data_IF_701576571967
#
_entry.id   IF_701576571967
#
_cell.length_a   1.000
_cell.length_b   1.000
_cell.length_c   1.000
_cell.angle_alpha   90.00
_cell.angle_beta   90.00
_cell.angle_gamma   90.00
#
_symmetry.space_group_name_H-M   'P 1'
#
loop_
_entity.id
_entity.type
_entity.pdbx_description
1 polymer ?
#
# COMPACT_ATOMS: atom_id res chain seq x y z
N UNK A 1 17.09 -6.59 7.92
CA UNK A 1 15.44 -6.45 7.17
C UNK A 1 14.95 -5.63 7.63
N UNK A 2 14.77 -5.78 9.31
CA UNK A 2 13.56 -4.73 9.70
C UNK A 2 14.20 -3.36 9.67
N UNK A 3 15.52 -2.76 9.97
CA UNK A 3 15.86 -1.18 9.57
C UNK A 3 15.71 -0.90 8.03
N UNK A 4 15.43 -1.96 7.12
CA UNK A 4 15.34 -1.11 5.86
C UNK A 4 13.57 -1.29 5.73
N UNK A 5 12.87 -2.24 6.71
CA UNK A 5 11.29 -1.96 6.28
C UNK A 5 10.88 -0.69 7.45
N UNK A 6 11.53 -0.46 8.75
CA UNK A 6 11.59 0.49 8.81
C UNK A 6 11.93 1.77 8.93
N UNK A 7 13.12 1.90 7.86
CA UNK A 7 13.19 3.18 6.91
C UNK A 7 12.37 3.18 5.97
N UNK A 8 11.68 2.54 4.92
CA UNK A 8 10.83 2.55 4.11
C UNK A 8 9.01 3.21 4.63
N UNK A 9 8.58 2.77 6.18
CA UNK A 9 7.69 3.30 6.32
C UNK A 9 7.64 4.68 6.39
N UNK A 10 8.53 5.86 6.68
CA UNK A 10 8.23 6.97 6.63
C UNK A 10 7.83 7.80 4.89
N UNK A 11 8.40 6.98 4.02
CA UNK A 11 8.50 7.05 2.32
C UNK A 11 6.79 6.61 1.57
N UNK A 12 6.57 5.25 2.63
CA UNK A 12 5.32 5.34 2.40
C UNK A 12 4.13 5.77 2.90
N UNK A 13 4.19 6.80 3.69
CA UNK A 13 3.30 7.83 4.55
C UNK A 13 3.26 9.02 3.66
N UNK A 14 3.98 9.10 3.30
CA UNK A 14 3.73 10.42 2.44
C UNK A 14 2.84 10.14 1.10
N UNK A 15 2.72 9.27 0.54
CA UNK A 15 2.12 9.32 -0.74
C UNK A 15 0.77 8.66 0.22
N UNK A 16 0.48 8.08 0.73
CA UNK A 16 -0.96 8.23 1.51
C UNK A 16 -1.59 9.62 2.06
N UNK A 17 -0.86 10.13 2.79
CA UNK A 17 -1.24 11.58 3.36
C UNK A 17 -1.30 12.92 2.51
N UNK A 18 -0.76 12.90 1.25
CA UNK A 18 -0.44 13.56 -0.09
C UNK A 18 -1.21 13.13 -0.63
N UNK A 19 -1.35 12.15 -1.61
CA UNK A 19 -2.67 11.72 -2.76
C UNK A 19 -3.28 10.60 -2.38
N UNK A 20 -3.61 10.50 -0.83
CA UNK A 20 -4.67 9.34 -0.66
C UNK A 20 -4.35 7.92 -1.23
N UNK A 21 -2.85 7.47 -1.42
CA UNK A 21 -2.67 6.27 -2.16
C UNK A 21 -2.01 5.60 -1.40
N UNK A 22 -1.96 4.37 -0.79
CA UNK A 22 -1.05 3.37 -0.10
C UNK A 22 0.34 3.37 -0.66
N UNK A 23 1.63 3.37 -0.50
CA UNK A 23 2.66 2.77 -0.74
C UNK A 23 2.99 1.51 -0.35
N UNK A 24 2.68 0.87 0.76
CA UNK A 24 2.48 -0.37 1.35
C UNK A 24 1.61 -1.14 1.65
N UNK A 25 1.01 -2.61 2.43
CA UNK A 25 0.21 -3.33 2.66
C UNK A 25 0.16 -1.91 4.19
N UNK A 26 0.85 -1.88 4.83
CA UNK A 26 0.48 -1.59 6.43
C UNK A 26 -0.21 -0.04 6.31
N UNK A 27 0.17 0.72 5.07
CA UNK A 27 -0.50 2.30 5.18
C UNK A 27 -1.92 2.38 4.48
N UNK A 28 -2.07 0.75 3.95
CA UNK A 28 -3.24 0.67 3.13
C UNK A 28 -4.31 0.49 3.92
N UNK A 29 -4.05 -0.21 5.44
CA UNK A 29 -4.78 -0.53 6.42
C UNK A 29 -4.96 0.99 7.41
N UNK A 30 -4.20 1.70 7.58
CA UNK A 30 -4.08 2.76 8.21
C UNK A 30 -5.12 3.49 7.14
N UNK A 31 -5.26 3.69 5.88
CA UNK A 31 -6.12 4.49 4.78
C UNK A 31 -7.48 4.29 5.59
N UNK A 32 -8.10 2.66 5.74
CA UNK A 32 -8.85 1.98 6.56
C UNK A 32 -9.79 2.68 7.73
N UNK A 33 -8.15 2.49 8.83
CA UNK A 33 -8.31 3.37 10.24
C UNK A 33 -9.01 4.69 10.07
N UNK A 34 -8.30 5.49 9.61
CA UNK A 34 -8.38 6.87 8.96
C UNK A 34 -9.82 7.50 8.58
N UNK A 35 -10.41 6.22 7.55
CA UNK A 35 -11.54 6.53 7.18
C UNK A 35 -13.07 6.12 8.33
N UNK A 36 -12.82 5.11 9.18
CA UNK A 36 -13.29 4.59 10.09
C UNK A 36 -13.77 5.98 10.79
N UNK A 37 -12.42 6.95 11.52
CA UNK A 37 -12.47 8.42 12.12
C UNK A 37 -12.73 9.23 11.23
N UNK A 38 -13.65 8.86 9.65
CA UNK A 38 -13.71 10.70 9.72
C UNK A 38 -13.03 11.09 8.78
N UNK A 39 -11.18 10.85 8.62
CA UNK A 39 -10.32 11.56 8.14
C UNK A 39 -10.27 11.13 6.70
N UNK A 40 -10.50 11.64 5.23
CA UNK A 40 -9.74 11.07 4.31
C UNK A 40 -8.23 11.57 3.80
N UNK A 41 -7.82 11.04 3.74
CA UNK A 41 -6.04 11.22 3.05
C UNK A 41 -6.11 11.48 1.89
N UNK A 42 -5.34 12.80 1.58
CA UNK A 42 -5.31 12.78 0.50
C UNK A 42 -5.21 14.88 0.71
N UNK A 43 -5.23 14.97 -0.78
CA UNK A 43 -4.93 16.97 -0.83
C UNK A 43 -6.26 17.64 -0.06
N UNK A 44 -7.08 17.12 -0.18
CA UNK A 44 -8.29 17.70 0.78
C UNK A 44 -8.23 17.34 2.54
N UNK A 45 -7.35 16.63 2.92
CA UNK A 45 -7.12 16.26 4.18
C UNK A 45 -6.61 18.18 4.53
N UNK A 46 -5.45 18.33 4.03
CA UNK A 46 -4.45 19.48 4.03
C UNK A 46 -5.42 20.89 3.94
N UNK A 47 -6.43 20.65 3.23
CA UNK A 47 -7.34 22.11 3.00
C UNK A 47 -8.21 21.91 4.19
N UNK A 48 -9.19 20.61 4.19
CA UNK A 48 -10.15 20.41 4.75
C UNK A 48 -9.76 20.85 6.43
N UNK A 49 -8.95 20.23 7.08
CA UNK A 49 -7.93 19.63 8.23
C UNK A 49 -7.21 19.85 8.43
N UNK A 50 -6.08 21.22 8.51
CA UNK A 50 -5.04 21.37 8.50
C UNK A 50 -4.07 21.29 9.78
N UNK A 51 -5.05 21.14 10.98
CA UNK A 51 -4.67 20.80 12.37
C UNK A 51 -3.85 19.23 12.10
N UNK A 52 -5.48 18.49 11.89
CA UNK A 52 -5.13 17.01 11.84
C UNK A 52 -4.30 16.81 10.73
N UNK A 53 -3.88 17.28 9.91
CA UNK A 53 -2.38 16.65 8.94
C UNK A 53 -1.37 17.34 9.82
N UNK A 54 -1.06 18.48 10.54
CA UNK A 54 0.32 18.44 11.15
C UNK A 54 0.11 17.75 12.39
N UNK A 55 -0.52 17.29 12.87
CA UNK A 55 -0.79 16.72 13.80
C UNK A 55 -0.34 15.17 13.92
N UNK A 56 -0.62 14.76 12.74
CA UNK A 56 -0.35 13.50 12.59
C UNK A 56 0.88 13.41 12.14
N UNK A 57 1.47 14.45 11.07
CA UNK A 57 3.16 14.39 11.00
C UNK A 57 3.72 14.50 12.22
N UNK A 58 3.23 15.78 13.46
CA UNK A 58 4.11 15.56 14.31
C UNK A 58 4.20 14.33 14.92
N UNK A 59 3.43 13.71 15.51
CA UNK A 59 3.03 12.16 15.81
C UNK A 59 3.76 11.33 15.24
N UNK A 60 4.06 11.06 13.95
CA UNK A 60 5.11 10.38 13.21
C UNK A 60 6.13 10.89 13.58
N UNK A 61 6.61 11.99 13.36
CA UNK A 61 8.28 12.05 14.17
C UNK A 61 8.56 12.14 15.65
N UNK A 62 7.32 12.64 16.27
CA UNK A 62 7.60 11.76 17.47
C UNK A 62 7.63 9.78 17.80
N UNK A 63 6.79 9.32 16.78
CA UNK A 63 6.53 7.74 17.19
C UNK A 63 8.09 7.61 16.63
N UNK A 64 8.96 8.14 15.72
CA UNK A 64 9.83 7.87 15.55
C UNK A 64 10.84 7.41 16.69
N UNK A 65 11.21 8.96 17.27
CA UNK A 65 11.55 9.09 18.75
C UNK A 65 11.10 7.95 19.99
N UNK A 66 10.04 7.51 20.07
CA UNK A 66 10.09 6.67 20.50
C UNK A 66 10.22 5.09 20.45
N UNK A 67 10.23 4.96 19.29
CA UNK A 67 10.48 4.14 18.08
C UNK A 67 12.01 3.84 18.64
N UNK A 68 12.70 4.36 18.64
CA UNK A 68 14.15 4.37 19.14
C UNK A 68 14.19 4.27 20.58
N UNK A 69 13.74 4.41 21.42
CA UNK A 69 13.39 4.60 22.70
C UNK A 69 13.33 3.31 23.55
N UNK A 70 12.30 2.80 22.85
CA UNK A 70 11.01 1.13 23.19
C UNK A 70 12.50 0.14 22.03
N UNK A 71 12.56 0.41 21.22
CA UNK A 71 13.70 -0.31 20.62
C UNK A 71 15.01 -0.44 21.08
N UNK A 72 15.53 0.27 21.55
CA UNK A 72 17.25 -0.12 22.33
C UNK A 72 16.53 -0.38 23.81
N UNK A 73 15.48 -0.32 24.37
CA UNK A 73 15.51 -0.72 25.81
C UNK A 73 14.20 -2.47 25.44
N UNK A 74 13.30 -2.01 24.67
CA UNK A 74 12.52 -3.39 24.71
C UNK A 74 13.09 -4.45 23.06
N UNK A 75 14.23 -4.38 23.04
CA UNK A 75 14.73 -5.92 21.80
C UNK A 75 14.55 -6.50 22.93
N UNK A 76 15.65 -6.97 23.53
CA UNK A 76 15.74 -8.11 24.65
C UNK A 76 14.36 -8.68 24.73
N UNK A 77 13.19 -7.95 25.06
CA UNK A 77 11.66 -8.70 25.50
C UNK A 77 11.21 -8.98 23.82
N UNK A 78 11.28 -8.06 22.82
CA UNK A 78 10.86 -8.60 20.83
C UNK A 78 11.42 -9.71 20.96
N UNK A 79 12.95 -9.88 20.98
CA UNK A 79 13.49 -11.27 20.49
C UNK A 79 13.18 -12.23 21.23
N UNK A 80 12.74 -12.37 22.65
CA UNK A 80 12.17 -13.44 23.44
C UNK A 80 10.38 -14.02 23.02
N UNK A 81 10.20 -13.21 22.67
CA UNK A 81 8.53 -13.47 22.13
C UNK A 81 8.78 -13.85 20.68
N UNK A 82 9.42 -13.22 20.03
CA UNK A 82 9.74 -14.03 18.26
C UNK A 82 10.23 -15.28 18.35
N UNK A 83 11.05 -15.69 19.52
CA UNK A 83 12.07 -16.88 19.60
C UNK A 83 11.11 -18.03 19.92
N UNK A 84 9.69 -17.60 20.86
CA UNK A 84 8.27 -18.97 21.49
C UNK A 84 8.51 -19.55 19.89
N UNK A 85 8.38 -20.95 20.85
CA UNK A 85 7.83 -22.00 19.70
C UNK A 85 6.43 -21.53 18.66
N UNK A 86 6.30 -21.96 17.10
CA UNK A 86 5.54 -21.41 16.46
C UNK A 86 3.79 -22.18 17.37
N UNK A 87 4.34 -22.93 17.84
CA UNK A 87 2.96 -23.56 17.95
C UNK A 87 2.14 -22.66 19.32
N UNK A 88 3.09 -21.99 19.76
CA UNK A 88 2.54 -21.28 20.73
C UNK A 88 2.19 -19.67 20.02
N UNK A 89 2.87 -19.33 19.39
CA UNK A 89 2.77 -17.96 18.41
C UNK A 89 1.71 -18.20 17.59
N UNK A 90 0.97 -19.05 16.31
CA UNK A 90 0.23 -18.83 15.70
C UNK A 90 -1.05 -18.99 16.37
N UNK A 91 -0.97 -19.62 17.45
CA UNK A 91 -2.51 -19.88 17.90
C UNK A 91 -3.04 -18.69 18.59
N UNK A 92 -1.75 -17.72 19.51
CA UNK A 92 -1.91 -16.61 19.50
C UNK A 92 -2.00 -15.63 19.20
N UNK A 93 -2.02 -15.45 17.40
CA UNK A 93 -1.79 -14.70 16.48
C UNK A 93 -3.19 -14.51 15.97
N UNK A 94 -4.13 -16.16 15.48
CA UNK A 94 -4.92 -16.19 15.29
C UNK A 94 -6.03 -15.93 16.46
N UNK A 95 -5.76 -15.92 18.10
CA UNK A 95 -7.02 -15.68 18.69
C UNK A 95 -7.09 -14.23 18.57
N UNK A 96 -6.00 -13.68 18.72
CA UNK A 96 -6.30 -11.99 18.75
C UNK A 96 -6.59 -11.15 17.25
N UNK A 97 -6.18 -12.27 16.27
CA UNK A 97 -6.85 -11.59 15.04
C UNK A 97 -8.24 -11.61 14.99
N UNK A 98 -8.85 -12.95 16.15
CA UNK A 98 -10.28 -12.83 15.88
C UNK A 98 -11.02 -12.31 16.59
N UNK A 99 -10.84 -11.42 17.88
CA UNK A 99 -10.84 -10.52 18.49
C UNK A 99 -11.14 -9.33 17.69
N UNK A 100 -9.36 -9.06 17.11
CA UNK A 100 -9.59 -7.97 16.75
C UNK A 100 -10.74 -7.44 15.27
N UNK A 101 -10.77 -8.88 14.18
CA UNK A 101 -11.89 -8.70 13.75
C UNK A 101 -13.63 -8.48 13.92
N UNK A 102 -14.00 -9.05 15.19
CA UNK A 102 -14.78 -8.95 15.93
C UNK A 102 -14.97 -7.37 16.70
N UNK A 103 -13.96 -6.88 17.38
CA UNK A 103 -13.93 -5.53 18.22
C UNK A 103 -14.27 -4.63 17.26
N UNK A 104 -14.15 -4.87 15.86
CA UNK A 104 -14.48 -4.00 14.75
C UNK A 104 -15.95 -3.15 14.53
N UNK A 105 -16.70 -4.11 13.90
CA UNK A 105 -18.11 -4.02 14.00
C UNK A 105 -18.98 -5.12 14.97
N UNK A 106 -18.12 -5.87 15.91
CA UNK A 106 -19.10 -6.82 16.78
C UNK A 106 -19.94 -7.71 15.79
N UNK A 107 -19.34 -8.23 15.27
CA UNK A 107 -20.16 -9.33 14.38
C UNK A 107 -19.59 -10.37 14.05
N UNK A 108 -20.31 -11.34 14.06
CA UNK A 108 -19.74 -12.89 13.76
C UNK A 108 -19.01 -12.79 12.12
N UNK A 109 -19.66 -12.43 11.38
CA UNK A 109 -19.30 -12.52 9.90
C UNK A 109 -18.26 -12.10 9.72
N UNK A 110 -17.50 -10.94 10.10
CA UNK A 110 -16.71 -10.63 9.63
C UNK A 110 -15.34 -11.72 9.91
N UNK A 111 -15.49 -12.06 11.19
CA UNK A 111 -14.54 -13.45 11.49
C UNK A 111 -14.71 -14.63 11.01
N UNK A 112 -15.50 -14.82 10.39
CA UNK A 112 -16.18 -16.06 9.10
C UNK A 112 -15.55 -15.58 7.44
N UNK A 113 -15.33 -14.14 7.57
CA UNK A 113 -14.52 -13.53 6.44
C UNK A 113 -13.35 -13.57 6.52
N UNK A 114 -12.70 -12.81 7.90
CA UNK A 114 -11.14 -13.31 8.53
C UNK A 114 -10.47 -14.70 8.31
N UNK A 115 -11.58 -15.57 8.54
CA UNK A 115 -11.33 -16.92 8.88
C UNK A 115 -10.94 -17.57 6.91
N UNK A 116 -12.03 -17.23 6.33
CA UNK A 116 -11.87 -17.71 4.85
C UNK A 116 -10.91 -16.76 4.15
N UNK A 117 -10.80 -15.73 4.40
CA UNK A 117 -9.64 -14.83 3.33
C UNK A 117 -8.00 -15.35 4.11
N UNK A 118 -8.35 -15.91 5.57
CA UNK A 118 -7.26 -16.11 6.12
C UNK A 118 -6.64 -17.67 5.58
N UNK A 119 -7.58 -18.45 5.09
CA UNK A 119 -7.12 -19.68 4.86
C UNK A 119 -6.96 -19.83 3.40
N UNK A 120 -7.40 -18.78 2.47
CA UNK A 120 -7.35 -18.38 1.19
C UNK A 120 -5.67 -17.92 0.96
N UNK A 121 -5.55 -16.95 1.97
CA UNK A 121 -3.61 -16.88 2.06
C UNK A 121 -2.93 -17.40 2.24
N UNK A 122 -3.33 -18.69 3.07
CA UNK A 122 -2.18 -19.60 3.15
C UNK A 122 -1.72 -20.05 1.88
N UNK A 123 -3.05 -20.66 1.13
CA UNK A 123 -2.89 -21.02 -0.60
C UNK A 123 -2.02 -20.13 -1.47
N UNK A 124 -2.26 -19.40 -1.34
CA UNK A 124 -1.75 -18.18 -2.18
C UNK A 124 -0.19 -18.34 -1.95
N UNK A 125 0.29 -17.79 -0.69
CA UNK A 125 1.68 -18.53 0.01
C UNK A 125 2.12 -19.74 0.13
N UNK A 126 1.15 -20.61 -0.29
CA UNK A 126 2.01 -22.05 -0.93
C UNK A 126 2.26 -21.93 -2.17
N UNK A 127 2.00 -21.24 -2.98
CA UNK A 127 2.00 -21.35 -4.36
C UNK A 127 2.65 -20.20 -4.85
N UNK A 128 3.40 -19.60 -4.33
CA UNK A 128 4.40 -18.37 -3.64
C UNK A 128 4.02 -16.98 -4.42
N UNK A 129 2.31 -16.55 -3.89
CA UNK A 129 2.13 -15.93 -4.56
C UNK A 129 2.79 -14.73 -3.64
N UNK A 130 2.70 -13.02 -3.77
CA UNK A 130 3.33 -12.17 -2.79
C UNK A 130 2.11 -11.89 -2.02
N UNK A 131 1.74 -11.71 -0.77
CA UNK A 131 0.56 -11.49 -0.34
C UNK A 131 0.20 -10.03 -0.22
N UNK A 132 1.26 -9.38 -0.13
CA UNK A 132 1.67 -7.62 -0.02
C UNK A 132 0.92 -7.19 -1.44
N UNK A 133 1.35 -7.09 -2.38
CA UNK A 133 0.79 -6.88 -3.79
C UNK A 133 -0.64 -7.19 -3.75
N UNK A 134 -0.86 -8.45 -3.56
CA UNK A 134 -2.40 -8.40 -3.18
C UNK A 134 -3.30 -7.74 -2.59
N UNK A 135 -3.34 -8.03 -1.11
CA UNK A 135 -3.97 -7.16 -0.46
C UNK A 135 -4.19 -5.46 -0.82
N UNK A 136 -2.70 -5.22 -1.62
CA UNK A 136 -2.41 -3.40 -1.79
C UNK A 136 -3.61 -3.38 -3.10
N UNK A 137 -3.78 -4.34 -4.10
CA UNK A 137 -4.70 -4.44 -4.91
C UNK A 137 -5.70 -3.97 -4.88
N UNK A 138 -6.45 -5.05 -4.00
CA UNK A 138 -7.91 -5.48 -3.28
C UNK A 138 -8.21 -3.92 -2.44
N UNK A 139 -7.79 -3.63 -1.77
CA UNK A 139 -7.42 -2.02 -1.30
C UNK A 139 -7.67 -1.08 -2.11
N UNK A 140 -6.68 -0.61 -2.98
CA UNK A 140 -6.87 0.05 -4.27
C UNK A 140 -7.67 -0.37 -5.27
N UNK A 141 -9.29 -1.41 -5.50
CA UNK A 141 -9.46 -1.73 -6.32
C UNK A 141 -10.87 -0.78 -5.98
N UNK A 142 -11.24 -0.11 -5.30
CA UNK A 142 -12.25 0.41 -4.64
C UNK A 142 -11.92 1.78 -5.11
N UNK A 143 -10.97 2.40 -4.63
CA UNK A 143 -10.59 3.46 -5.01
C UNK A 143 -9.90 3.97 -6.25
N UNK A 144 -9.79 2.93 -7.14
CA UNK A 144 -9.53 3.08 -9.27
C UNK A 144 -11.07 2.79 -9.30
N UNK A 145 -11.67 2.01 -9.11
CA UNK A 145 -13.41 2.11 -9.50
C UNK A 145 -13.90 3.73 -9.10
N UNK A 146 -13.97 4.12 -8.26
CA UNK A 146 -14.44 5.35 -7.63
C UNK A 146 -13.87 6.29 -8.88
N UNK A 147 -12.02 6.42 -8.65
CA UNK A 147 -11.40 7.61 -9.80
C UNK A 147 -12.26 7.24 -11.29
N UNK A 148 -12.08 5.81 -12.01
CA UNK A 148 -12.97 5.51 -13.10
C UNK A 148 -13.58 6.03 -13.18
N UNK A 149 -14.60 6.11 -12.66
CA UNK A 149 -16.10 6.02 -12.88
C UNK A 149 -16.19 8.14 -12.92
N UNK A 150 -15.46 8.65 -11.58
CA UNK A 150 -15.69 9.76 -11.95
C UNK A 150 -15.12 10.34 -13.17
N UNK A 151 -13.69 9.83 -13.70
CA UNK A 151 -13.25 10.46 -15.39
C UNK A 151 -14.22 10.02 -16.48
N UNK A 152 -14.53 8.58 -15.94
CA UNK A 152 -15.73 9.02 -17.56
C UNK A 152 -16.50 9.90 -17.12
N UNK A 153 -17.74 9.70 -15.97
CA UNK A 153 -18.62 11.41 -15.77
C UNK A 153 -18.09 12.53 -16.62
N UNK A 154 -16.90 12.70 -16.30
CA UNK A 154 -16.48 14.29 -16.37
C UNK A 154 -16.12 14.46 -18.20
N UNK A 155 -15.90 13.20 -18.78
CA UNK A 155 -15.85 12.93 -20.64
C UNK A 155 -17.13 12.78 -20.98
N UNK A 156 -18.56 12.80 -19.85
CA UNK A 156 -19.99 12.47 -20.63
C UNK A 156 -19.77 11.12 -21.27
N UNK A 157 -19.16 10.26 -20.59
CA UNK A 157 -19.56 8.47 -21.68
C UNK A 157 -19.18 8.49 -22.46
N UNK A 158 -18.04 9.57 -23.01
CA UNK A 158 -17.64 9.67 -24.81
C UNK A 158 -16.20 8.95 -24.38
N UNK A 159 -15.82 7.52 -24.70
CA UNK A 159 -14.70 6.59 -24.69
C UNK A 159 -14.06 7.34 -25.68
N UNK A 160 -14.07 8.09 -26.84
CA UNK A 160 -13.18 8.53 -27.67
C UNK A 160 -12.79 10.12 -27.23
N UNK A 161 -13.85 10.72 -26.38
CA UNK A 161 -13.19 11.87 -25.49
C UNK A 161 -11.76 11.87 -24.29
N UNK A 162 -12.42 10.49 -23.67
CA UNK A 162 -11.54 10.46 -22.83
C UNK A 162 -9.88 10.25 -23.58
N UNK A 163 -10.03 9.19 -24.48
CA UNK A 163 -8.25 8.83 -24.70
C UNK A 163 -7.71 10.02 -25.99
N UNK A 164 -8.57 10.74 -26.01
CA UNK A 164 -8.49 12.42 -26.70
C UNK A 164 -8.06 13.35 -26.22
N UNK A 165 -8.44 13.04 -24.36
CA UNK A 165 -7.61 14.28 -23.06
C UNK A 165 -7.11 13.55 -22.55
N UNK A 166 -6.24 12.21 -22.63
CA UNK A 166 -5.02 11.97 -22.38
C UNK A 166 -4.00 12.52 -23.26
N UNK A 167 -4.34 12.49 -24.68
CA UNK A 167 -3.61 13.80 -25.56
C UNK A 167 -2.96 15.12 -25.29
N UNK A 168 -4.58 15.36 -24.79
CA UNK A 168 -4.29 17.20 -24.63
C UNK A 168 -3.81 17.47 -23.44
N UNK A 169 -4.16 16.46 -22.32
CA UNK A 169 -4.10 17.34 -20.97
C UNK A 169 -2.00 16.70 -21.13
N UNK A 170 -1.01 17.32 -20.96
CA UNK A 170 0.54 17.36 -20.77
C UNK A 170 0.35 16.23 -19.13
N UNK A 171 -0.18 16.54 -18.25
CA UNK A 171 0.05 15.63 -16.84
C UNK A 171 -0.30 14.16 -17.28
N UNK A 172 -1.34 14.29 -17.87
CA UNK A 172 -2.32 12.89 -18.66
C UNK A 172 -1.14 11.74 -19.19
N UNK A 173 -0.38 12.44 -20.24
CA UNK A 173 0.07 12.32 -21.14
C UNK A 173 1.27 12.06 -20.86
N UNK A 174 2.19 12.91 -19.89
CA UNK A 174 3.18 12.26 -18.89
C UNK A 174 3.01 11.05 -18.05
N UNK A 175 1.83 10.87 -17.56
CA UNK A 175 1.74 9.95 -16.68
C UNK A 175 1.39 8.47 -17.43
N UNK A 176 0.47 8.65 -18.85
CA UNK A 176 0.32 7.77 -19.48
C UNK A 176 1.76 6.94 -20.30
N UNK A 177 2.54 8.11 -20.77
CA UNK A 177 3.90 7.44 -21.13
C UNK A 177 4.73 6.85 -20.19
N UNK A 178 4.65 7.74 -18.49
CA UNK A 178 5.55 7.02 -17.78
C UNK A 178 5.52 5.47 -17.29
N UNK A 179 3.51 5.32 -17.20
CA UNK A 179 3.39 3.88 -16.79
C UNK A 179 3.61 3.06 -18.48
N UNK A 180 3.45 3.19 -19.63
CA UNK A 180 4.26 2.75 -20.18
C UNK A 180 5.41 1.70 -20.65
N UNK A 181 6.39 2.96 -19.83
CA UNK A 181 8.04 2.98 -20.25
C UNK A 181 8.35 1.86 -18.67
N UNK A 182 7.53 1.87 -17.57
CA UNK A 182 7.50 1.18 -16.41
C UNK A 182 7.03 -0.69 -17.07
N UNK A 183 6.01 -0.49 -17.92
CA UNK A 183 5.97 -1.58 -18.25
C UNK A 183 7.17 -2.36 -19.14
N UNK A 184 6.91 -1.79 -20.06
CA UNK A 184 8.10 -2.10 -21.17
C UNK A 184 9.76 -2.14 -20.27
N UNK A 185 10.24 -0.87 -19.32
CA UNK A 185 11.28 -1.49 -18.87
C UNK A 185 11.30 -3.15 -17.77
N UNK A 186 10.20 -3.28 -17.57
CA UNK A 186 9.52 -4.60 -16.79
C UNK A 186 9.76 -5.94 -18.01
N UNK A 187 9.52 -5.47 -18.71
CA UNK A 187 9.61 -6.53 -20.09
C UNK A 187 10.95 -6.99 -20.56
N UNK A 188 10.88 -8.14 -21.06
CA UNK A 188 12.01 -8.89 -21.27
C UNK A 188 12.62 -8.38 -22.74
N UNK A 189 11.67 -7.51 -23.20
CA UNK A 189 12.26 -7.06 -24.58
C UNK A 189 13.22 -5.72 -24.49
N UNK A 190 13.29 -4.70 -22.78
CA UNK A 190 13.99 -4.04 -22.75
C UNK A 190 15.41 -4.62 -22.34
N UNK A 191 15.74 -5.37 -22.10
CA UNK A 191 16.72 -6.56 -21.69
C UNK A 191 17.10 -6.90 -23.08
N UNK A 192 16.43 -6.94 -23.78
CA UNK A 192 17.00 -7.60 -25.13
C UNK A 192 17.83 -6.03 -26.40
N UNK A 193 16.97 -5.46 -25.84
CA UNK A 193 17.35 -3.87 -26.46
C UNK A 193 18.45 -3.25 -25.97
N UNK A 194 18.97 -4.01 -24.56
CA UNK A 194 19.99 -3.16 -23.87
C UNK A 194 20.89 -3.77 -24.31
N UNK A 195 20.92 -5.45 -24.50
CA UNK A 195 22.13 -6.12 -24.82
C UNK A 195 22.24 -6.13 -26.58
N UNK A 196 21.38 -5.27 -26.96
CA UNK A 196 22.26 -5.04 -28.51
C UNK A 196 22.78 -4.34 -28.66
N UNK A 197 22.37 -2.87 -27.99
CA UNK A 197 22.89 -1.67 -27.88
C UNK A 197 24.54 -1.79 -27.11
N UNK A 198 24.56 -2.36 -26.11
CA UNK A 198 25.58 -3.05 -25.32
C UNK A 198 26.70 -4.10 -26.84
N UNK A 199 26.19 -4.75 -27.53
CA UNK A 199 26.90 -5.05 -28.47
C UNK A 199 27.03 -4.33 -29.92
N UNK A 200 26.81 -3.41 -29.87
CA UNK A 200 26.98 -2.39 -30.69
C UNK A 200 28.45 -1.30 -30.78
N UNK A 201 28.51 -1.50 -29.57
CA UNK A 201 29.78 -0.88 -28.64
C UNK A 201 30.91 -1.63 -28.24
N UNK A 202 30.68 -2.52 -28.85
CA UNK A 202 31.83 -3.22 -28.88
C UNK A 202 32.93 -3.96 -29.79
N UNK A 203 32.50 -3.37 -31.05
CA UNK A 203 33.20 -3.51 -32.08
C UNK A 203 33.74 -1.87 -32.66
N UNK A 204 33.69 -0.80 -31.94
CA UNK A 204 34.66 0.41 -32.13
C UNK A 204 35.88 0.50 -31.56
#
# INVERSE_FOLDING_TARGET
>A
PETANNAAVGGAFIPMMTLGIPGDAVTAIMIGALFIHGLNPGPMLMIDKPDMFWFIVGALVMANCFMLLFGLTGIKLFTKIVEMPRSVLIPLILLLSIVGAYAVNNSLTDVYWMLGFGFFGYFMRHYGYPLGPVILGVILSRLLDDNWRRAIISEREDLGRFFYGIVTSPLSLVLFLAVILIFVSQTPLWAWGKARLRAGKSDE
#
